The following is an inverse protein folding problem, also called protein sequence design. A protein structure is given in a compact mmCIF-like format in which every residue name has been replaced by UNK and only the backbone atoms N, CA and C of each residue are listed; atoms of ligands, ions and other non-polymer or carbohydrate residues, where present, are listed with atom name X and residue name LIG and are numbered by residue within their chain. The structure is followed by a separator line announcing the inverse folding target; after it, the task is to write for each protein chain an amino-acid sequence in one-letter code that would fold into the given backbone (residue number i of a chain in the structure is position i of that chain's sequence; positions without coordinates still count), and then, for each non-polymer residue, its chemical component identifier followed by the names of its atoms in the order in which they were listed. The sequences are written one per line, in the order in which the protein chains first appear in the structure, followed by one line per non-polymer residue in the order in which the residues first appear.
data_IF_927057413403
#
_entry.id   IF_927057413403
#
_cell.length_a   1.000
_cell.length_b   1.000
_cell.length_c   1.000
_cell.angle_alpha   90.00
_cell.angle_beta   90.00
_cell.angle_gamma   90.00
#
_symmetry.space_group_name_H-M   'P 1'
#
loop_
_entity.id
_entity.type
_entity.pdbx_description
1 polymer ?
#
# COMPACT_ATOMS: atom_id res chain seq x y z
N UNK A 1 -16.85 -7.54 6.22
CA UNK A 1 -16.07 -8.49 5.48
C UNK A 1 -16.38 -9.90 5.28
N UNK A 2 -16.67 -10.36 3.91
CA UNK A 2 -17.73 -11.38 3.64
C UNK A 2 -17.05 -12.62 3.48
N UNK A 3 -15.78 -12.53 3.39
CA UNK A 3 -15.25 -13.99 2.98
C UNK A 3 -13.54 -13.85 3.96
N UNK A 4 -13.48 -15.33 4.57
CA UNK A 4 -11.95 -15.14 5.59
C UNK A 4 -10.88 -15.33 4.66
N UNK A 5 -10.50 -14.33 3.77
CA UNK A 5 -9.33 -14.25 3.25
C UNK A 5 -8.10 -14.00 4.26
N UNK A 6 -6.95 -13.96 3.60
CA UNK A 6 -5.67 -13.53 4.35
C UNK A 6 -5.23 -12.19 3.22
N UNK A 7 -4.63 -11.29 4.73
CA UNK A 7 -4.50 -9.93 3.54
C UNK A 7 -2.56 -9.90 4.15
N UNK A 8 -1.69 -9.53 2.91
CA UNK A 8 -0.33 -9.45 3.52
C UNK A 8 -0.07 -7.49 3.20
N UNK A 9 0.49 -6.97 3.89
CA UNK A 9 0.56 -5.11 4.16
C UNK A 9 2.46 -5.50 3.50
N UNK A 10 2.53 -5.22 2.66
CA UNK A 10 3.86 -4.65 2.48
C UNK A 10 3.91 -2.76 1.91
N UNK A 11 5.27 -2.04 2.91
CA UNK A 11 5.73 -0.80 2.72
C UNK A 11 5.92 -1.09 1.53
N UNK A 12 5.48 0.16 0.85
CA UNK A 12 5.71 0.65 -0.55
C UNK A 12 6.06 2.40 -0.67
N UNK A 13 7.07 2.69 -0.52
CA UNK A 13 6.95 4.41 -0.41
C UNK A 13 7.10 4.62 -2.07
N UNK A 14 7.61 3.51 -2.99
CA UNK A 14 7.57 4.33 -4.30
C UNK A 14 6.03 4.77 -5.03
N UNK A 15 4.83 3.92 -4.44
CA UNK A 15 3.79 4.26 -5.07
C UNK A 15 3.61 5.95 -4.85
N UNK A 16 4.61 6.71 -4.07
CA UNK A 16 4.79 8.43 -4.20
C UNK A 16 5.67 8.73 -4.78
N UNK A 17 6.11 8.23 -6.03
CA UNK A 17 7.22 8.21 -6.99
C UNK A 17 6.72 9.07 -7.90
N UNK A 18 7.34 10.51 -8.53
CA UNK A 18 6.84 10.95 -9.88
C UNK A 18 8.22 10.80 -10.37
N UNK A 19 8.37 11.35 -11.50
CA UNK A 19 9.23 11.25 -12.88
C UNK A 19 9.61 12.29 -13.18
N UNK A 20 11.10 12.74 -12.89
CA UNK A 20 11.98 13.87 -13.06
C UNK A 20 12.43 13.55 -14.36
N UNK A 21 11.96 13.27 -15.85
CA UNK A 21 12.79 12.63 -16.83
C UNK A 21 12.60 11.53 -16.86
N UNK A 22 13.59 10.68 -16.47
CA UNK A 22 14.08 9.31 -16.47
C UNK A 22 14.00 8.95 -14.90
N UNK A 23 14.21 10.13 -14.23
CA UNK A 23 14.92 10.29 -12.84
C UNK A 23 13.39 9.83 -11.78
N UNK A 24 13.51 8.89 -11.28
CA UNK A 24 12.41 8.72 -10.19
C UNK A 24 12.64 9.87 -8.92
N UNK A 25 11.62 10.35 -8.65
CA UNK A 25 11.69 11.18 -7.18
C UNK A 25 10.61 10.79 -6.53
N UNK A 26 11.28 11.04 -5.12
CA UNK A 26 10.49 10.40 -4.24
C UNK A 26 10.07 11.93 -2.85
N UNK A 27 10.44 12.52 -3.28
CA UNK A 27 10.65 13.64 -2.31
C UNK A 27 9.29 14.08 -1.35
N UNK A 28 8.03 13.72 -2.03
CA UNK A 28 6.40 13.64 -1.44
C UNK A 28 6.50 12.37 -0.84
N UNK A 29 7.07 11.50 -0.57
CA UNK A 29 6.96 10.47 0.34
C UNK A 29 7.70 10.47 1.63
N UNK A 30 6.64 10.37 2.68
CA UNK A 30 7.33 10.17 3.92
C UNK A 30 8.43 10.10 4.34
N UNK A 31 9.11 10.68 5.26
CA UNK A 31 10.51 10.21 5.45
C UNK A 31 10.64 9.11 6.30
N UNK A 32 11.91 8.22 6.53
CA UNK A 32 11.77 6.93 7.02
C UNK A 32 11.56 6.27 8.21
N UNK A 33 11.81 7.80 9.09
CA UNK A 33 12.26 7.91 10.85
C UNK A 33 10.32 8.40 10.96
N UNK A 34 9.81 8.54 9.83
CA UNK A 34 8.39 9.13 10.49
C UNK A 34 7.36 7.68 9.96
N UNK A 35 7.89 7.09 8.95
CA UNK A 35 7.04 6.21 8.07
C UNK A 35 7.23 4.66 8.83
N UNK A 36 8.17 4.56 9.30
CA UNK A 36 8.51 2.96 9.96
C UNK A 36 7.80 3.08 11.09
N UNK A 37 7.16 4.02 12.67
CA UNK A 37 6.06 3.64 13.63
C UNK A 37 4.95 4.17 13.12
N UNK A 38 4.76 5.00 11.71
CA UNK A 38 3.37 5.31 10.79
C UNK A 38 3.22 3.90 10.32
N UNK A 39 3.83 2.87 9.46
CA UNK A 39 3.67 1.42 9.14
C UNK A 39 2.87 0.42 10.36
N UNK A 40 3.70 0.79 11.34
CA UNK A 40 3.51 -0.42 12.29
C UNK A 40 2.05 0.04 13.12
N UNK A 41 1.99 1.06 13.24
CA UNK A 41 0.80 1.63 13.73
C UNK A 41 -0.34 1.74 12.85
N UNK A 42 -0.46 1.68 11.84
CA UNK A 42 -1.13 0.75 10.59
C UNK A 42 -1.18 -0.70 10.66
N UNK A 43 -0.21 -1.71 11.11
CA UNK A 43 -0.08 -3.01 10.74
C UNK A 43 -1.42 -3.16 12.40
N UNK A 44 -0.40 -2.96 13.35
CA UNK A 44 -1.88 -3.12 14.75
C UNK A 44 -3.35 -2.70 14.54
N UNK A 45 -3.33 -1.31 13.50
CA UNK A 45 -4.82 -1.14 13.35
C UNK A 45 -5.61 -2.27 12.32
N UNK A 46 -5.16 -2.79 11.39
CA UNK A 46 -5.21 -3.53 10.69
C UNK A 46 -5.75 -5.42 11.39
N UNK A 47 -5.17 -5.44 12.44
CA UNK A 47 -5.15 -6.72 13.49
C UNK A 47 -6.26 -6.76 14.36
N UNK A 48 -6.48 -5.31 14.69
CA UNK A 48 -7.52 -4.92 15.98
C UNK A 48 -8.77 -5.08 14.74
N UNK A 49 -8.92 -4.65 13.93
CA UNK A 49 -9.81 -4.71 12.81
C UNK A 49 -10.35 -5.70 11.92
N UNK A 50 -9.31 -6.32 12.48
CA UNK A 50 -9.96 -8.10 10.95
C UNK A 50 -9.67 -9.04 12.05
N UNK A 51 -9.25 -10.38 11.35
CA UNK A 51 -8.58 -11.23 12.06
C UNK A 51 -7.10 -10.96 12.32
N UNK A 52 -6.35 -11.62 13.75
CA UNK A 52 -5.17 -11.27 13.36
C UNK A 52 -4.17 -12.43 13.14
N UNK A 53 -5.05 -13.84 12.76
CA UNK A 53 -4.18 -14.93 12.57
C UNK A 53 -3.92 -14.89 10.68
N UNK A 54 -4.88 -14.01 10.30
CA UNK A 54 -5.16 -13.88 8.49
C UNK A 54 -4.21 -12.65 8.10
N UNK A 55 -3.61 -11.84 9.04
CA UNK A 55 -2.76 -10.53 8.54
C UNK A 55 -1.31 -10.94 8.29
N UNK A 56 -0.90 -10.90 7.45
CA UNK A 56 0.97 -10.83 7.44
C UNK A 56 1.40 -9.40 7.15
N UNK A 57 2.99 -9.24 7.21
CA UNK A 57 3.33 -7.67 7.05
C UNK A 57 4.63 -8.65 6.60
N UNK A 58 5.24 -7.31 6.08
CA UNK A 58 6.87 -7.85 5.31
C UNK A 58 7.39 -7.03 6.40
N UNK A 59 8.31 -6.46 6.02
CA UNK A 59 9.83 -5.96 6.59
C UNK A 59 10.03 -4.78 6.13
N UNK A 60 9.89 -3.74 6.95
CA UNK A 60 10.03 -2.17 6.35
C UNK A 60 11.24 -1.53 6.28
N UNK A 61 11.36 -1.69 5.18
CA UNK A 61 12.77 -0.85 4.83
C UNK A 61 13.75 -1.78 4.38
N UNK A 62 13.31 -3.28 4.08
CA UNK A 62 14.04 -4.28 3.60
C UNK A 62 13.70 -4.38 2.23
N UNK A 63 14.60 -5.42 1.20
CA UNK A 63 14.69 -5.36 0.36
C UNK A 63 13.90 -6.39 0.33
N UNK A 64 12.65 -6.86 -0.09
CA UNK A 64 12.00 -7.99 -0.48
C UNK A 64 11.83 -8.47 -1.84
N UNK A 65 11.95 -10.11 -1.99
CA UNK A 65 10.94 -10.60 -2.86
C UNK A 65 9.68 -10.69 -2.75
N UNK A 66 8.52 -10.54 -3.37
CA UNK A 66 7.35 -10.76 -3.02
C UNK A 66 6.41 -11.78 -4.27
N UNK A 67 6.31 -13.01 -3.74
CA UNK A 67 5.75 -13.53 -4.63
C UNK A 67 4.53 -13.44 -4.65
N UNK A 68 3.49 -13.03 -5.46
CA UNK A 68 2.08 -12.55 -5.80
C UNK A 68 1.81 -13.41 -7.21
N UNK A 69 0.57 -14.28 -6.53
CA UNK A 69 -0.11 -14.95 -7.03
C UNK A 69 -1.50 -14.20 -7.59
N UNK A 70 -2.02 -13.50 -8.92
CA UNK A 70 -3.05 -12.49 -9.20
C UNK A 70 -3.90 -13.89 -9.38
N UNK A 71 -5.06 -14.04 -8.92
CA UNK A 71 -6.18 -14.92 -8.87
C UNK A 71 -7.56 -13.77 -9.64
N UNK A 72 -7.04 -13.89 -11.36
CA UNK A 72 -7.86 -12.51 -11.60
C UNK A 72 -6.93 -12.07 -13.18
N UNK A 73 -6.45 -10.70 -13.45
CA UNK A 73 -5.78 -9.74 -12.66
C UNK A 73 -7.21 -8.58 -12.13
N UNK A 74 -7.00 -8.48 -10.68
CA UNK A 74 -7.96 -7.21 -9.91
C UNK A 74 -6.69 -6.10 -9.55
N UNK A 75 -6.99 -5.24 -10.20
CA UNK A 75 -5.82 -4.24 -9.33
C UNK A 75 -6.48 -2.89 -8.36
N UNK A 76 -6.65 -2.25 -7.83
CA UNK A 76 -7.75 -1.25 -7.36
C UNK A 76 -6.37 -0.45 -6.40
N UNK A 77 -6.22 1.20 -6.91
CA UNK A 77 -5.37 2.15 -6.38
C UNK A 77 -6.36 2.76 -5.67
N UNK A 78 -6.11 3.45 -3.92
CA UNK A 78 -6.58 3.21 -3.50
C UNK A 78 -5.56 4.62 -2.85
N UNK A 79 -5.91 5.87 -2.39
CA UNK A 79 -5.52 7.33 -2.14
C UNK A 79 -6.60 7.96 -0.80
N UNK A 80 -5.97 7.66 0.62
CA UNK A 80 -6.65 8.81 1.12
C UNK A 80 -7.24 9.62 1.17
N UNK A 81 -6.35 10.79 0.25
CA UNK A 81 -6.63 12.15 0.26
C UNK A 81 -7.26 12.49 -1.44
N UNK A 82 -7.44 10.81 -2.07
CA UNK A 82 -8.28 11.66 -3.13
C UNK A 82 -9.62 11.70 -2.55
N UNK A 83 -10.74 12.91 -3.38
CA UNK A 83 -11.87 12.63 -3.13
C UNK A 83 -12.95 11.81 -3.66
N UNK A 84 -13.52 11.07 -2.56
CA UNK A 84 -14.48 10.30 -3.42
C UNK A 84 -15.43 10.94 -4.68
N UNK A 85 -15.06 9.91 -5.79
CA UNK A 85 -15.33 10.09 -6.87
C UNK A 85 -14.65 11.24 -8.01
N UNK A 86 -13.83 10.24 -8.78
CA UNK A 86 -13.28 11.01 -9.95
C UNK A 86 -12.83 9.44 -10.67
N UNK A 87 -14.28 9.32 -11.21
CA UNK A 87 -14.47 8.34 -12.09
C UNK A 87 -15.15 8.45 -13.17
N UNK A 88 -14.68 9.89 -13.88
CA UNK A 88 -15.84 10.24 -14.47
C UNK A 88 -14.75 10.88 -15.96
N UNK A 89 -13.52 11.13 -16.05
CA UNK A 89 -12.82 12.04 -16.66
C UNK A 89 -11.32 11.46 -17.75
N UNK A 90 -11.52 10.13 -18.17
CA UNK A 90 -10.55 9.35 -19.07
C UNK A 90 -11.31 8.74 -19.55
N UNK A 91 -12.09 8.89 -20.30
CA UNK A 91 -12.68 8.57 -21.74
C UNK A 91 -13.49 10.06 -22.56
N UNK A 92 -12.08 10.70 -23.00
CA UNK A 92 -12.36 11.81 -24.06
C UNK A 92 -11.04 11.98 -24.93
#
# INVERSE_FOLDING_TARGET
MQKNYQVLLVSQFTLYGFLKGNKPDFHVAMAPQRAKPFYASLVDRFRNAYNPDALKDGVFGAKMKVSLVNDGPVTMQLDSQSPKNTIDAAES
#
